data_IF_072054438378
#
_entry.id   IF_072054438378
#
_cell.length_a   1.000
_cell.length_b   1.000
_cell.length_c   1.000
_cell.angle_alpha   90.00
_cell.angle_beta   90.00
_cell.angle_gamma   90.00
#
_symmetry.space_group_name_H-M   'P 1'
#
loop_
_entity.id
_entity.type
_entity.pdbx_description
1 polymer ?
#
# COMPACT_ATOMS: atom_id res chain seq x y z
N UNK A 1 -10.46 -12.63 -7.80
CA UNK A 1 -10.13 -11.24 -6.97
C UNK A 1 -10.30 -10.63 -7.83
N UNK A 2 -11.13 -9.29 -8.35
CA UNK A 2 -10.60 -7.92 -8.97
C UNK A 2 -9.17 -7.09 -8.63
N UNK A 3 -8.34 -7.02 -9.45
CA UNK A 3 -7.48 -6.32 -8.94
C UNK A 3 -7.88 -4.63 -8.48
N UNK A 4 -7.55 -4.66 -7.45
CA UNK A 4 -8.15 -2.90 -6.63
C UNK A 4 -6.82 -1.97 -7.62
N UNK A 5 -7.99 -1.13 -8.09
CA UNK A 5 -7.42 0.01 -8.86
C UNK A 5 -7.34 1.69 -8.46
N UNK A 6 -6.14 2.14 -7.60
CA UNK A 6 -6.16 3.60 -6.87
C UNK A 6 -5.13 4.26 -8.18
N UNK A 7 -5.35 5.76 -7.95
CA UNK A 7 -4.41 6.57 -8.53
C UNK A 7 -3.21 7.16 -7.67
N UNK A 8 -2.39 7.29 -7.99
CA UNK A 8 -0.82 7.56 -7.44
C UNK A 8 -0.80 8.72 -7.80
N UNK A 9 -0.35 9.79 -6.84
CA UNK A 9 0.13 10.99 -7.30
C UNK A 9 1.89 11.03 -6.92
N UNK A 10 2.48 11.33 -8.17
CA UNK A 10 4.34 11.33 -7.54
C UNK A 10 4.45 12.67 -7.86
N UNK A 11 5.85 12.90 -7.59
CA UNK A 11 6.16 14.30 -7.47
C UNK A 11 7.13 13.67 -8.99
N UNK A 12 6.96 14.96 -9.71
CA UNK A 12 7.48 15.17 -11.47
C UNK A 12 8.95 14.55 -11.32
N UNK A 13 9.66 14.82 -9.97
CA UNK A 13 11.16 13.95 -10.13
C UNK A 13 11.20 12.50 -9.80
N UNK A 14 10.43 12.22 -9.54
CA UNK A 14 9.88 10.52 -9.17
C UNK A 14 9.51 9.65 -10.31
N UNK A 15 8.09 10.06 -10.77
CA UNK A 15 7.61 9.95 -12.02
C UNK A 15 8.77 10.01 -13.01
N UNK A 16 9.46 10.78 -13.61
CA UNK A 16 11.03 10.80 -14.16
C UNK A 16 11.33 9.28 -14.60
N UNK A 17 12.23 8.90 -13.12
CA UNK A 17 13.01 7.91 -12.55
C UNK A 17 12.41 6.96 -12.97
N UNK A 18 10.87 6.37 -12.51
CA UNK A 18 10.26 5.36 -12.23
C UNK A 18 10.21 4.90 -13.93
N UNK A 19 9.35 6.13 -15.57
CA UNK A 19 9.50 5.98 -16.44
C UNK A 19 10.82 5.58 -17.38
N UNK A 20 11.95 5.93 -16.68
CA UNK A 20 13.14 5.77 -16.73
C UNK A 20 13.32 4.01 -17.01
N UNK A 21 13.50 4.07 -15.40
CA UNK A 21 13.61 2.86 -14.55
C UNK A 21 12.62 1.59 -15.49
N UNK A 22 11.04 1.77 -15.99
CA UNK A 22 10.16 0.86 -16.58
C UNK A 22 10.62 0.77 -18.07
N UNK A 23 11.38 1.55 -18.29
CA UNK A 23 11.60 1.52 -20.31
C UNK A 23 13.29 0.38 -19.87
N UNK A 24 13.98 0.66 -18.61
CA UNK A 24 14.76 -0.42 -18.60
C UNK A 24 14.90 -1.31 -18.53
N UNK A 25 13.73 -1.79 -17.66
CA UNK A 25 13.34 -3.22 -17.41
C UNK A 25 12.31 -4.13 -18.38
N UNK A 26 11.96 -3.36 -19.65
CA UNK A 26 11.00 -3.76 -20.22
C UNK A 26 9.42 -3.82 -19.96
N UNK A 27 9.18 -2.86 -18.82
CA UNK A 27 7.85 -3.11 -17.86
C UNK A 27 6.97 -1.77 -18.54
N UNK A 28 5.64 -2.13 -18.12
CA UNK A 28 5.29 -0.83 -17.95
C UNK A 28 5.05 -0.31 -16.70
N UNK A 29 5.37 1.49 -17.37
CA UNK A 29 5.01 2.70 -15.73
C UNK A 29 4.28 2.05 -14.93
N UNK A 30 2.93 1.76 -14.77
CA UNK A 30 2.26 1.31 -13.97
C UNK A 30 2.54 -0.06 -12.68
N UNK A 31 2.99 -1.22 -14.10
CA UNK A 31 3.03 -2.33 -13.48
C UNK A 31 4.27 -2.22 -12.49
N UNK A 32 5.74 -1.46 -12.77
CA UNK A 32 6.46 -1.38 -11.94
C UNK A 32 6.34 -1.16 -10.87
N UNK A 33 5.08 0.38 -10.58
CA UNK A 33 4.81 1.27 -9.32
C UNK A 33 4.30 -0.37 -8.87
N UNK A 34 3.60 -0.60 -9.34
CA UNK A 34 2.89 -1.96 -8.60
C UNK A 34 3.44 -2.50 -7.63
N UNK A 35 4.77 -3.46 -8.66
CA UNK A 35 5.51 -4.31 -8.26
C UNK A 35 6.39 -3.47 -7.20
N UNK A 36 6.88 -2.17 -7.08
CA UNK A 36 7.69 -1.64 -6.13
C UNK A 36 6.72 -1.52 -5.01
N UNK A 37 5.76 -0.85 -4.85
CA UNK A 37 4.37 -0.80 -3.85
C UNK A 37 4.14 -2.15 -2.85
N UNK A 38 4.07 -3.39 -3.98
CA UNK A 38 3.67 -4.87 -3.53
C UNK A 38 5.53 -5.43 -2.41
N UNK A 39 6.73 -4.71 -3.51
CA UNK A 39 7.88 -5.14 -2.71
C UNK A 39 8.16 -4.72 -1.21
N UNK A 40 7.37 -3.33 -1.05
CA UNK A 40 8.15 -2.73 0.41
C UNK A 40 6.85 -3.28 1.23
N UNK A 41 5.66 -3.59 0.80
CA UNK A 41 4.97 -3.81 2.03
C UNK A 41 5.31 -5.45 2.10
N UNK A 42 5.74 -6.03 1.29
CA UNK A 42 6.55 -7.51 1.69
C UNK A 42 7.63 -7.50 2.59
N UNK A 43 8.88 -6.26 2.72
CA UNK A 43 9.59 -6.04 3.20
C UNK A 43 9.08 -5.15 4.40
N UNK A 44 8.14 -5.02 4.68
CA UNK A 44 7.58 -4.13 6.31
C UNK A 44 6.73 -4.88 6.34
N UNK A 45 6.28 -6.22 6.16
CA UNK A 45 5.23 -7.34 6.79
C UNK A 45 5.29 -7.23 7.76
N UNK A 46 6.54 -7.85 8.50
CA UNK A 46 6.78 -8.11 10.32
C UNK A 46 6.13 -6.80 11.15
N UNK A 47 7.42 -5.50 10.21
CA UNK A 47 6.70 -4.20 10.99
C UNK A 47 5.80 -3.77 11.03
N UNK A 48 4.73 -4.48 10.27
CA UNK A 48 3.38 -3.63 9.91
C UNK A 48 2.37 -4.92 11.25
N UNK A 49 2.39 -5.71 11.10
CA UNK A 49 2.30 -6.80 12.18
C UNK A 49 2.30 -6.46 13.39
N UNK A 50 3.68 -6.09 13.93
CA UNK A 50 4.15 -5.74 15.11
C UNK A 50 3.27 -4.51 15.83
N UNK A 51 2.97 -3.72 14.50
CA UNK A 51 2.44 -2.43 15.42
C UNK A 51 0.67 -2.44 14.74
N UNK A 52 0.69 -3.28 14.49
CA UNK A 52 -0.94 -3.79 14.77
C UNK A 52 -1.28 -4.30 15.64
N UNK A 53 -0.44 -5.54 16.59
CA UNK A 53 -0.36 -6.31 17.52
C UNK A 53 -0.11 -5.09 18.63
N UNK A 54 0.49 -4.38 18.41
CA UNK A 54 0.68 -2.95 19.58
C UNK A 54 -0.41 -2.19 19.86
N UNK A 55 -0.84 -1.67 18.74
CA UNK A 55 -2.46 -1.30 18.81
C UNK A 55 -3.30 -1.81 19.46
N UNK A 56 -3.28 -2.87 18.83
CA UNK A 56 -4.79 -3.82 19.47
C UNK A 56 -4.58 -3.79 20.63
N UNK A 57 -3.37 -4.35 21.27
CA UNK A 57 -2.95 -4.63 22.77
C UNK A 57 -3.40 -2.86 23.59
N UNK A 58 -2.87 -2.05 23.07
CA UNK A 58 -3.54 -0.73 23.92
C UNK A 58 -4.89 0.24 23.76
N UNK A 59 -5.47 -1.14 22.62
CA UNK A 59 -6.97 -0.74 22.89
C UNK A 59 -7.71 -1.88 23.71
N UNK A 60 -7.11 -2.80 24.05
CA UNK A 60 -8.00 -4.04 24.54
C UNK A 60 -8.86 -4.92 23.69
N UNK A 61 -8.67 -4.81 22.40
CA UNK A 61 -8.84 -5.68 21.42
C UNK A 61 -7.80 -6.75 21.16
N UNK A 62 -8.32 -7.61 19.93
CA UNK A 62 -7.79 -8.28 18.76
C UNK A 62 -7.29 -7.88 18.09
N UNK A 63 -6.15 -7.93 17.29
CA UNK A 63 -5.83 -7.71 15.90
C UNK A 63 -7.06 -8.37 15.20
N UNK A 64 -7.81 -8.73 14.99
CA UNK A 64 -8.66 -8.90 13.79
C UNK A 64 -9.82 -8.21 13.85
N UNK A 65 -10.07 -7.61 15.17
CA UNK A 65 -10.93 -6.55 15.47
C UNK A 65 -10.11 -5.03 15.37
N UNK A 66 -9.40 -4.90 15.25
CA UNK A 66 -8.65 -3.70 15.23
C UNK A 66 -8.30 -3.46 13.20
N UNK A 67 -8.20 -5.23 12.54
CA UNK A 67 -7.95 -5.09 11.38
C UNK A 67 -9.84 -4.57 10.76
N UNK A 68 -10.66 -5.25 11.38
CA UNK A 68 -12.21 -5.33 11.17
C UNK A 68 -12.60 -3.56 11.01
N UNK A 69 -12.01 -2.63 11.98
CA UNK A 69 -12.52 -1.03 12.50
C UNK A 69 -11.60 -0.59 11.48
N UNK A 70 -10.47 -0.85 11.03
CA UNK A 70 -9.92 0.04 9.72
C UNK A 70 -9.98 0.22 8.85
N UNK A 71 -10.18 -1.13 8.26
CA UNK A 71 -10.64 -1.40 6.74
C UNK A 71 -12.35 -1.07 6.30
N UNK A 72 -13.25 -1.17 7.12
CA UNK A 72 -14.94 -1.08 7.13
C UNK A 72 -14.97 0.47 7.30
N UNK A 73 -13.99 1.26 7.67
CA UNK A 73 -14.27 2.80 7.97
C UNK A 73 -13.44 3.64 6.79
N UNK A 74 -12.94 3.00 5.97
CA UNK A 74 -11.98 3.87 5.13
C UNK A 74 -12.29 4.01 3.89
N UNK A 75 -13.74 3.33 3.31
CA UNK A 75 -14.41 3.24 1.89
C UNK A 75 -15.26 4.99 1.30
N UNK A 76 -15.23 5.44 2.27
CA UNK A 76 -16.02 6.22 2.02
C UNK A 76 -15.59 7.63 2.04
N UNK A 77 -14.25 7.78 1.20
CA UNK A 77 -13.86 8.68 1.06
C UNK A 77 -12.54 9.16 -0.53
N UNK A 78 -13.23 7.92 -1.12
CA UNK A 78 -12.54 8.07 -2.41
C UNK A 78 -13.19 8.25 -3.52
N UNK A 79 -13.82 9.97 -2.94
CA UNK A 79 -14.97 10.81 -4.15
C UNK A 79 -14.18 11.83 -4.27
N UNK A 80 -13.04 11.97 -4.87
CA UNK A 80 -12.80 13.49 -5.50
C UNK A 80 -11.68 13.24 -6.46
#
# INVERSE_FOLDING_TARGET
>A
MSPIKFGIQLPPRYDRKLRLWAKLKGAARATLAANIIQARIEANWADIDQELNGIAAEQGISRQELEAQMLNGGDEDDSL
#
